data_IF_003986523243
#
_entry.id   IF_003986523243
#
_cell.length_a   1.000
_cell.length_b   1.000
_cell.length_c   1.000
_cell.angle_alpha   90.00
_cell.angle_beta   90.00
_cell.angle_gamma   90.00
#
_symmetry.space_group_name_H-M   'P 1'
#
loop_
_entity.id
_entity.type
_entity.pdbx_description
1 polymer ?
#
# COMPACT_ATOMS: atom_id res chain seq x y z
N UNK A 1 -15.21 1.76 23.65
CA UNK A 1 -15.44 1.32 22.47
C UNK A 1 -14.25 0.48 22.26
N UNK A 2 -14.39 -1.03 21.31
CA UNK A 2 -12.88 -1.30 21.19
C UNK A 2 -11.92 -1.16 20.91
N UNK A 3 -10.65 -0.71 20.86
CA UNK A 3 -9.53 0.24 20.31
C UNK A 3 -9.25 -0.78 19.06
N UNK A 4 -9.30 -2.12 18.58
CA UNK A 4 -9.53 -2.57 17.54
C UNK A 4 -10.25 -2.36 16.49
N UNK A 5 -11.68 -1.69 16.96
CA UNK A 5 -12.77 -1.38 16.00
C UNK A 5 -12.62 -0.04 15.62
N UNK A 6 -11.39 0.78 16.80
CA UNK A 6 -11.61 2.18 16.58
C UNK A 6 -10.12 2.11 15.49
N UNK A 7 -9.31 0.99 15.64
CA UNK A 7 -7.96 0.89 14.59
C UNK A 7 -8.34 1.09 13.40
N UNK A 8 -9.41 -0.21 13.21
CA UNK A 8 -9.72 -0.68 11.86
C UNK A 8 -10.76 0.33 11.06
N UNK A 9 -11.42 1.55 11.69
CA UNK A 9 -12.37 2.24 10.97
C UNK A 9 -11.22 3.22 10.69
N UNK A 10 -10.43 4.04 11.39
CA UNK A 10 -9.63 5.40 10.98
C UNK A 10 -8.13 4.91 9.87
N UNK A 11 -7.75 3.65 10.15
CA UNK A 11 -6.53 3.20 9.84
C UNK A 11 -6.32 1.91 8.79
N UNK A 12 -8.00 1.54 9.01
CA UNK A 12 -8.09 0.05 8.54
C UNK A 12 -7.30 -1.22 8.45
N UNK A 13 -6.71 -1.23 9.75
CA UNK A 13 -5.98 -2.43 9.99
C UNK A 13 -6.59 -3.10 11.68
N UNK A 14 -5.92 -4.14 11.62
CA UNK A 14 -6.60 -5.71 12.57
C UNK A 14 -5.85 -6.35 12.88
N UNK A 15 -5.09 -6.41 13.91
CA UNK A 15 -4.37 -7.63 14.65
C UNK A 15 -5.66 -8.78 14.31
N UNK A 16 -5.38 -9.86 13.38
CA UNK A 16 -6.73 -10.61 13.69
C UNK A 16 -5.51 -12.34 14.09
N UNK A 17 -6.20 -12.65 15.14
CA UNK A 17 -5.62 -13.84 15.83
C UNK A 17 -6.02 -15.31 15.52
N UNK A 18 -4.87 -15.98 15.00
CA UNK A 18 -5.63 -17.32 14.74
C UNK A 18 -6.38 -18.59 15.89
N UNK A 19 -7.02 -18.23 16.41
CA UNK A 19 -7.05 -19.80 17.57
C UNK A 19 -6.80 -20.98 17.83
N UNK A 20 -6.28 -21.38 16.19
CA UNK A 20 -6.41 -22.78 16.27
C UNK A 20 -4.34 -22.77 16.63
N UNK A 21 -4.33 -21.94 15.74
CA UNK A 21 -2.64 -22.24 15.89
C UNK A 21 -1.65 -20.87 16.57
N UNK A 22 -2.41 -20.13 16.92
CA UNK A 22 -1.98 -18.93 17.82
C UNK A 22 -0.85 -17.98 17.30
N UNK A 23 -1.39 -17.77 16.05
CA UNK A 23 -0.24 -16.56 14.86
C UNK A 23 -1.18 -15.54 14.99
N UNK A 24 -0.67 -14.29 15.22
CA UNK A 24 -0.86 -13.04 15.08
C UNK A 24 -0.91 -12.66 13.61
N UNK A 25 -1.72 -12.45 12.79
CA UNK A 25 -1.55 -11.67 11.35
C UNK A 25 -1.94 -10.26 11.42
N UNK A 26 -1.24 -9.41 11.07
CA UNK A 26 -1.58 -7.78 10.48
C UNK A 26 -2.25 -7.49 9.55
N UNK A 27 -3.40 -7.23 9.42
CA UNK A 27 -4.60 -7.35 8.44
C UNK A 27 -4.48 -5.70 8.29
N UNK A 28 -4.20 -5.01 6.81
CA UNK A 28 -3.92 -4.17 6.67
C UNK A 28 -4.79 -3.62 5.08
N UNK A 29 -5.22 -2.70 5.11
CA UNK A 29 -6.37 -2.30 3.52
C UNK A 29 -5.61 -1.12 3.42
N UNK A 30 -5.38 -1.20 2.05
CA UNK A 30 -4.95 -0.29 1.27
C UNK A 30 -6.02 0.22 0.24
N UNK A 31 -6.76 1.26 0.30
CA UNK A 31 -8.15 1.63 0.00
C UNK A 31 -8.46 2.97 -0.62
N UNK A 32 -8.43 3.15 -2.09
CA UNK A 32 -8.61 4.62 -2.23
C UNK A 32 -7.34 4.87 -3.39
N UNK A 33 -7.27 5.83 -3.53
CA UNK A 33 -5.82 6.73 -3.61
C UNK A 33 -4.75 6.90 -2.73
N UNK A 34 -3.69 6.48 -3.34
CA UNK A 34 -2.35 6.37 -1.89
C UNK A 34 -2.11 8.24 -2.24
N UNK A 35 -2.34 8.31 -0.62
CA UNK A 35 -2.28 9.84 -0.43
C UNK A 35 -0.97 9.94 0.14
N UNK A 36 0.32 10.81 -0.83
CA UNK A 36 1.54 11.18 -0.39
C UNK A 36 1.93 12.28 0.09
N UNK A 37 2.60 13.24 -0.09
CA UNK A 37 3.33 14.47 0.37
C UNK A 37 2.64 15.58 0.23
N UNK A 38 0.85 15.30 -0.69
CA UNK A 38 0.42 16.25 -0.67
C UNK A 38 -1.28 15.61 0.01
N UNK A 39 -2.19 16.53 0.70
CA UNK A 39 -3.34 16.28 0.83
C UNK A 39 -4.32 15.95 -0.62
N UNK A 40 -5.36 15.21 -0.44
CA UNK A 40 -5.85 15.08 -1.49
C UNK A 40 -7.34 15.78 -0.48
N UNK A 41 -8.55 16.09 -1.51
CA UNK A 41 -9.63 16.23 -1.41
C UNK A 41 -10.49 15.67 -0.32
N UNK A 42 -11.11 15.84 1.25
CA UNK A 42 -11.69 15.32 1.78
C UNK A 42 -12.84 14.39 0.89
N UNK A 43 -13.39 14.73 -0.10
CA UNK A 43 -14.42 14.16 -0.85
C UNK A 43 -13.55 12.82 -1.90
N UNK A 44 -12.36 12.18 -1.79
CA UNK A 44 -11.75 10.59 -2.36
C UNK A 44 -10.79 10.34 -1.11
N UNK A 45 -11.37 9.27 -1.16
CA UNK A 45 -11.15 8.47 -0.25
C UNK A 45 -9.63 7.55 -0.50
N UNK A 46 -8.72 7.68 0.84
CA UNK A 46 -7.43 7.56 0.60
C UNK A 46 -7.00 6.48 1.24
N UNK A 47 -5.34 5.76 1.27
CA UNK A 47 -4.71 5.46 2.40
C UNK A 47 -3.23 6.69 2.30
N UNK A 48 -3.37 6.90 3.54
CA UNK A 48 -2.32 7.50 3.88
C UNK A 48 -0.96 6.91 4.26
N UNK A 49 0.12 7.44 3.38
CA UNK A 49 1.45 6.62 3.75
C UNK A 49 2.24 6.95 4.79
N UNK A 50 1.70 8.19 5.68
CA UNK A 50 2.13 8.25 7.06
C UNK A 50 1.79 7.48 8.10
N UNK A 51 0.81 6.60 7.53
CA UNK A 51 -0.19 5.98 8.55
C UNK A 51 0.45 4.52 8.04
N UNK A 52 0.63 4.33 6.91
CA UNK A 52 1.35 2.81 6.53
C UNK A 52 2.71 2.34 6.52
N UNK A 53 3.60 3.86 6.47
CA UNK A 53 5.18 3.05 6.82
C UNK A 53 4.92 2.49 8.18
N UNK A 54 4.67 3.43 9.49
CA UNK A 54 4.40 2.80 10.86
C UNK A 54 4.24 1.29 10.79
N UNK A 55 2.98 1.20 10.44
CA UNK A 55 2.54 -0.01 10.50
C UNK A 55 3.53 -1.09 9.30
N UNK A 56 3.82 -0.78 8.94
CA UNK A 56 4.88 -2.02 7.91
C UNK A 56 6.45 -2.23 9.04
N UNK A 57 6.70 -1.06 9.44
CA UNK A 57 7.56 -0.83 10.46
C UNK A 57 7.28 -1.80 11.70
N UNK A 58 6.04 -1.91 12.41
CA UNK A 58 5.19 -3.20 13.01
C UNK A 58 5.55 -3.77 13.02
N UNK A 59 4.84 -4.48 11.40
CA UNK A 59 4.99 -6.14 11.07
C UNK A 59 6.68 -6.25 11.47
N UNK A 60 7.61 -5.63 10.80
CA UNK A 60 8.99 -6.21 10.97
C UNK A 60 9.27 -6.19 12.56
N UNK A 61 9.15 -5.51 13.22
CA UNK A 61 9.89 -5.26 14.19
C UNK A 61 8.79 -6.38 15.66
N UNK A 62 7.99 -6.32 15.59
CA UNK A 62 6.93 -6.50 16.63
C UNK A 62 7.39 -7.91 16.84
N UNK A 63 7.85 -8.84 17.67
CA UNK A 63 7.40 -10.00 17.86
C UNK A 63 6.23 -10.69 17.56
N UNK A 64 5.14 -10.43 18.45
CA UNK A 64 4.15 -10.49 18.17
C UNK A 64 3.22 -10.74 17.12
N UNK A 65 3.81 -10.30 15.91
CA UNK A 65 3.59 -10.14 14.90
C UNK A 65 3.90 -11.11 14.17
N UNK A 66 3.52 -12.02 13.55
CA UNK A 66 3.67 -13.39 12.81
C UNK A 66 3.99 -13.52 11.27
N UNK A 67 3.15 -12.20 10.73
CA UNK A 67 3.20 -11.95 9.46
C UNK A 67 2.11 -10.45 8.88
N UNK A 68 2.09 -10.57 7.52
CA UNK A 68 1.20 -9.27 6.70
C UNK A 68 0.01 -9.89 6.01
N UNK A 69 -1.10 -9.77 6.22
CA UNK A 69 -2.21 -9.49 4.86
C UNK A 69 -2.76 -7.89 4.63
N UNK A 70 -1.89 -7.98 3.44
CA UNK A 70 -2.78 -6.81 2.44
C UNK A 70 -4.13 -6.97 1.81
N UNK A 71 -5.24 -6.09 2.01
CA UNK A 71 -6.13 -6.17 1.50
C UNK A 71 -6.08 -4.95 0.34
N UNK A 72 -6.17 -5.36 -1.07
CA UNK A 72 -5.79 -3.90 -1.90
C UNK A 72 -7.38 -4.11 -2.84
N UNK A 73 -7.45 -2.44 -2.72
CA UNK A 73 -8.58 -2.27 -3.68
C UNK A 73 -8.11 -0.89 -3.92
N UNK A 74 -7.41 -0.41 -4.87
CA UNK A 74 -7.04 1.26 -5.23
C UNK A 74 -6.88 1.48 -6.59
N UNK A 75 -6.53 2.64 -6.89
CA UNK A 75 -6.83 3.62 -8.33
C UNK A 75 -5.33 3.70 -8.53
N UNK A 76 -4.50 3.89 -7.50
CA UNK A 76 -2.82 4.16 -7.43
C UNK A 76 -2.89 5.82 -6.73
N UNK A 77 -1.82 6.40 -6.91
CA UNK A 77 -1.84 7.72 -6.08
C UNK A 77 0.10 8.23 -6.66
N UNK A 78 0.32 8.72 -5.67
CA UNK A 78 1.65 9.18 -5.29
C UNK A 78 2.45 8.18 -5.75
N UNK A 79 3.22 8.03 -6.65
CA UNK A 79 4.46 6.94 -7.40
C UNK A 79 5.37 6.86 -5.96
N UNK A 80 6.14 8.33 -5.46
CA UNK A 80 7.42 8.03 -4.78
C UNK A 80 6.96 7.33 -3.62
N UNK A 81 5.54 8.04 -2.89
CA UNK A 81 5.10 6.99 -1.36
C UNK A 81 4.82 5.69 -1.90
N UNK A 82 4.09 5.41 -2.96
CA UNK A 82 3.68 3.47 -3.16
C UNK A 82 4.92 3.18 -3.46
N UNK A 83 5.84 3.98 -3.48
CA UNK A 83 7.41 2.91 -4.17
C UNK A 83 7.82 2.51 -2.52
N UNK A 84 7.73 3.52 -2.27
CA UNK A 84 8.61 3.47 -0.88
C UNK A 84 7.62 2.06 -0.06
N UNK A 85 6.46 2.33 0.22
CA UNK A 85 5.38 1.32 0.80
C UNK A 85 5.83 -0.18 0.08
N UNK A 86 5.85 -0.20 -0.75
CA UNK A 86 6.01 -1.34 -1.76
C UNK A 86 7.36 -2.38 -1.35
N UNK A 87 8.55 -1.18 -1.43
CA UNK A 87 10.36 -1.48 -0.81
C UNK A 87 10.29 -1.57 0.24
N UNK A 88 9.11 -1.39 1.32
CA UNK A 88 9.32 -2.02 2.61
C UNK A 88 8.37 -2.84 2.78
N UNK A 89 7.14 -3.27 2.26
CA UNK A 89 6.97 -4.59 1.89
C UNK A 89 7.83 -5.57 1.75
N UNK A 90 8.67 -5.62 0.40
CA UNK A 90 9.20 -6.65 0.18
C UNK A 90 10.68 -6.97 1.45
N UNK A 91 11.00 -5.59 2.07
CA UNK A 91 12.30 -5.99 3.00
C UNK A 91 11.37 -6.44 3.85
N UNK A 92 10.23 -6.93 4.05
CA UNK A 92 9.64 -7.48 5.42
C UNK A 92 10.54 -9.21 5.49
N UNK A 93 11.26 -9.74 6.50
CA UNK A 93 11.35 -11.21 6.73
C UNK A 93 10.25 -12.37 7.09
N UNK A 94 9.09 -11.57 7.64
CA UNK A 94 7.75 -12.51 7.61
C UNK A 94 7.11 -12.56 6.76
N UNK A 95 6.13 -13.46 6.49
CA UNK A 95 5.54 -13.83 5.79
C UNK A 95 4.49 -12.99 5.39
N UNK A 96 4.52 -12.24 3.88
CA UNK A 96 3.50 -11.19 3.57
C UNK A 96 2.54 -12.03 2.27
N UNK A 97 1.18 -11.30 2.24
CA UNK A 97 0.41 -12.08 1.36
C UNK A 97 -0.38 -10.32 1.30
N UNK A 98 -0.62 -10.58 0.11
CA UNK A 98 -1.69 -9.74 -0.80
C UNK A 98 -3.18 -10.17 -1.52
N UNK A 99 -3.84 -9.59 -1.37
CA UNK A 99 -5.30 -9.65 -2.06
C UNK A 99 -5.86 -8.60 -2.72
N UNK A 100 -6.11 -8.67 -4.11
CA UNK A 100 -6.80 -7.73 -5.08
C UNK A 100 -8.23 -8.16 -5.05
N UNK A 101 -8.90 -7.29 -4.56
CA UNK A 101 -10.77 -7.98 -4.56
C UNK A 101 -11.27 -6.39 -5.56
N UNK A 102 -10.60 -5.42 -6.02
CA UNK A 102 -11.11 -5.01 -7.17
C UNK A 102 -10.01 -4.57 -8.03
N UNK A 103 -9.74 -3.42 -7.71
CA UNK A 103 -8.69 -2.57 -8.33
C UNK A 103 -7.37 -2.27 -7.90
N UNK A 104 -6.24 -2.93 -8.40
CA UNK A 104 -5.03 -2.41 -8.37
C UNK A 104 -3.88 -1.82 -9.31
N UNK A 105 -4.31 -0.81 -9.59
CA UNK A 105 -4.10 0.32 -10.84
C UNK A 105 -2.57 1.47 -10.65
N UNK A 106 -1.93 1.78 -11.76
CA UNK A 106 -1.06 2.64 -11.40
C UNK A 106 0.18 1.97 -10.24
N UNK A 107 0.76 2.67 -9.56
CA UNK A 107 1.49 2.07 -8.52
C UNK A 107 1.19 1.00 -6.89
N UNK A 108 -0.55 0.86 -7.50
CA UNK A 108 -1.06 -0.06 -6.56
C UNK A 108 -0.75 -1.64 -7.15
N UNK A 109 0.05 -1.68 -8.28
CA UNK A 109 0.19 -2.90 -9.03
C UNK A 109 1.78 -3.75 -8.29
N UNK A 110 2.92 -2.63 -8.38
CA UNK A 110 4.44 -2.67 -7.36
C UNK A 110 3.64 -2.97 -6.23
N UNK A 111 2.92 -2.01 -5.41
CA UNK A 111 2.83 -2.38 -3.80
C UNK A 111 2.00 -3.76 -3.38
N UNK A 112 1.28 -4.17 -5.18
CA UNK A 112 0.52 -5.77 -4.55
C UNK A 112 1.91 -6.68 -4.85
N UNK A 113 2.42 -6.56 -5.98
CA UNK A 113 3.46 -7.83 -6.28
C UNK A 113 4.45 -7.30 -5.10
N UNK A 114 4.53 -6.64 -4.33
CA UNK A 114 5.83 -6.62 -3.33
C UNK A 114 5.72 -8.08 -2.25
N UNK A 115 4.36 -8.24 -2.05
CA UNK A 115 4.41 -9.31 -1.17
C UNK A 115 4.81 -10.62 -1.46
N UNK A 116 5.23 -11.14 -0.55
CA UNK A 116 6.03 -13.10 -1.68
C UNK A 116 4.75 -13.49 -1.57
N UNK A 117 3.43 -13.55 -1.85
CA UNK A 117 2.49 -14.17 -2.18
C UNK A 117 1.73 -12.56 -2.99
N UNK A 118 0.86 -12.83 -4.23
CA UNK A 118 0.03 -11.58 -4.46
C UNK A 118 -1.35 -13.20 -5.07
N UNK A 119 -2.70 -12.74 -4.68
CA UNK A 119 -3.40 -12.88 -5.25
C UNK A 119 -4.38 -12.22 -5.68
N UNK A 120 -5.46 -12.20 -6.70
CA UNK A 120 -6.23 -11.45 -7.64
C UNK A 120 -7.72 -12.06 -7.47
N UNK A 121 -8.75 -11.09 -6.93
CA UNK A 121 -10.17 -12.06 -7.01
C UNK A 121 -10.34 -11.67 -9.01
N UNK A 122 -11.09 -13.06 -9.08
CA UNK A 122 -11.81 -13.62 -10.65
C UNK A 122 -12.21 -11.95 -11.49
N UNK A 123 -12.65 -11.47 -10.43
CA UNK A 123 -13.29 -9.58 -11.01
C UNK A 123 -12.47 -8.54 -10.98
N UNK A 124 -11.50 -9.02 -10.11
CA UNK A 124 -10.27 -7.77 -9.90
C UNK A 124 -9.43 -7.41 -11.23
N UNK A 125 -9.10 -6.13 -11.46
CA UNK A 125 -8.24 -5.70 -12.00
C UNK A 125 -7.04 -5.11 -11.76
N UNK A 126 -5.89 -5.38 -12.60
CA UNK A 126 -4.62 -4.34 -12.31
C UNK A 126 -3.75 -3.60 -13.67
N UNK A 127 -4.09 -2.09 -13.72
CA UNK A 127 -3.76 -1.68 -15.12
C UNK A 127 -2.51 -1.08 -14.55
N UNK A 128 -1.24 -1.54 -15.38
CA UNK A 128 0.42 -1.08 -15.31
C UNK A 128 0.13 0.32 -16.35
N UNK A 129 1.06 1.34 -16.28
CA UNK A 129 1.20 2.23 -17.16
C UNK A 129 2.47 3.01 -16.69
N UNK A 130 3.09 3.85 -17.78
CA UNK A 130 4.49 4.63 -17.52
C UNK A 130 3.65 5.58 -16.61
N UNK A 131 5.21 5.98 -15.82
CA UNK A 131 4.96 7.45 -14.63
C UNK A 131 4.59 8.84 -15.64
N UNK A 132 3.13 9.26 -14.95
CA UNK A 132 3.26 10.41 -15.61
C UNK A 132 3.80 11.83 -14.67
N UNK A 133 4.13 12.97 -15.44
CA UNK A 133 4.38 13.94 -14.92
C UNK A 133 3.09 15.34 -15.16
N UNK A 134 2.64 15.87 -14.12
CA UNK A 134 1.51 17.01 -14.66
C UNK A 134 2.94 18.12 -13.59
N UNK A 135 2.69 19.31 -14.67
CA UNK A 135 3.18 20.69 -13.73
C UNK A 135 4.06 21.22 -14.64
N UNK A 136 4.55 22.32 -14.70
CA UNK A 136 5.61 22.84 -15.20
C UNK A 136 6.94 22.60 -14.85
N UNK A 137 8.07 21.98 -15.82
CA UNK A 137 9.55 21.70 -15.63
C UNK A 137 10.19 23.29 -15.70
N UNK A 138 11.17 23.52 -14.90
CA UNK A 138 11.76 24.80 -15.20
C UNK A 138 12.86 24.15 -14.82
N UNK A 139 13.80 23.83 -16.00
CA UNK A 139 15.42 23.30 -16.01
C UNK A 139 16.29 23.46 -17.04
N UNK A 140 17.14 23.08 -17.14
CA UNK A 140 18.31 23.46 -17.93
C UNK A 140 18.08 22.23 -18.95
N UNK A 141 18.29 22.88 -20.56
CA UNK A 141 18.34 21.61 -21.83
C UNK A 141 18.38 20.44 -21.24
N UNK A 142 19.39 19.67 -20.42
CA UNK A 142 19.55 18.68 -19.99
C UNK A 142 18.36 18.05 -19.37
N UNK A 143 17.86 18.74 -18.59
CA UNK A 143 16.37 18.28 -17.96
C UNK A 143 15.26 17.43 -18.36
N UNK A 144 15.32 17.64 -20.19
CA UNK A 144 14.41 17.93 -21.38
C UNK A 144 14.93 16.29 -21.57
N UNK A 145 16.41 16.07 -21.64
CA UNK A 145 16.62 14.47 -22.29
C UNK A 145 16.42 13.32 -21.35
N UNK A 146 16.41 13.35 -20.02
CA UNK A 146 15.87 12.49 -18.69
C UNK A 146 14.81 12.20 -19.58
N UNK A 147 14.12 13.02 -18.98
CA UNK A 147 12.61 12.50 -19.85
C UNK A 147 11.89 12.18 -21.39
N UNK A 148 13.09 11.76 -22.31
CA UNK A 148 13.13 11.43 -23.24
C UNK A 148 13.10 9.66 -23.76
N UNK A 149 12.98 8.85 -22.14
CA UNK A 149 12.59 7.45 -22.39
C UNK A 149 11.49 7.17 -22.04
#
# INVERSE_FOLDING_TARGET
>A
MNTQLESLLELGEVLLENNGTGHHILFLSVIGEIEGHHLSSDRIKTTKYEHLLPLLTQVQDNQEIDGLFLLINTVGGDCSCGLAAAEMIASIKKPTVSLVIGDSHSIGVPLSVAADRTFIAPTATMILHPVRLNGTIIGAPQTFEYFRL
#
